data_IF_905816975142
#
_entry.id   IF_905816975142
#
_cell.length_a   1.000
_cell.length_b   1.000
_cell.length_c   1.000
_cell.angle_alpha   90.00
_cell.angle_beta   90.00
_cell.angle_gamma   90.00
#
_symmetry.space_group_name_H-M   'P 1'
#
loop_
_entity.id
_entity.type
_entity.pdbx_description
1 polymer ?
#
# COMPACT_ATOMS: atom_id res chain seq x y z
N UNK A 1 0.64 -11.67 -20.34
CA UNK A 1 -0.27 -10.25 -20.12
C UNK A 1 -1.32 -10.30 -20.87
N UNK A 2 -2.94 -10.23 -20.13
CA UNK A 2 -4.26 -10.54 -20.90
C UNK A 2 -3.78 -8.69 -21.32
N UNK A 3 -4.55 -8.72 -22.75
CA UNK A 3 -4.31 -7.77 -23.64
C UNK A 3 -4.99 -6.37 -22.76
N UNK A 4 -6.68 -6.97 -22.31
CA UNK A 4 -7.25 -6.45 -21.60
C UNK A 4 -7.06 -5.00 -20.36
N UNK A 5 -5.88 -5.63 -20.10
CA UNK A 5 -5.46 -5.34 -18.58
C UNK A 5 -4.00 -4.05 -18.97
N UNK A 6 -3.37 -4.34 -20.34
CA UNK A 6 -2.32 -3.67 -20.67
C UNK A 6 -2.56 -1.73 -20.44
N UNK A 7 -2.03 -1.24 -20.36
CA UNK A 7 -2.43 0.72 -19.74
C UNK A 7 -1.01 0.93 -20.65
N UNK A 8 -1.09 2.17 -20.99
CA UNK A 8 0.00 2.96 -21.66
C UNK A 8 1.07 3.20 -20.41
N UNK A 9 0.69 3.34 -19.47
CA UNK A 9 1.62 3.51 -18.07
C UNK A 9 3.15 2.08 -17.73
N UNK A 10 2.06 1.00 -18.50
CA UNK A 10 2.86 -0.10 -18.04
C UNK A 10 4.45 -0.17 -19.21
N UNK A 11 4.36 0.64 -19.99
CA UNK A 11 5.25 0.63 -21.23
C UNK A 11 6.89 1.49 -20.25
N UNK A 12 6.49 2.05 -19.01
CA UNK A 12 8.04 2.78 -18.40
C UNK A 12 8.11 1.94 -17.30
N UNK A 13 9.23 1.69 -17.09
CA UNK A 13 10.18 1.01 -15.78
C UNK A 13 9.58 1.17 -14.85
N UNK A 14 9.28 2.67 -14.53
CA UNK A 14 8.94 3.16 -12.81
C UNK A 14 7.09 2.38 -12.69
N UNK A 15 6.40 2.23 -13.64
CA UNK A 15 5.12 1.94 -13.57
C UNK A 15 5.13 0.93 -14.13
N UNK A 16 4.33 -0.17 -13.73
CA UNK A 16 4.03 -1.60 -14.41
C UNK A 16 2.94 -2.14 -13.94
N UNK A 17 2.54 -3.17 -14.06
CA UNK A 17 1.36 -3.56 -13.54
C UNK A 17 1.79 -4.03 -11.90
N UNK A 18 2.82 -3.97 -11.89
CA UNK A 18 3.52 -4.60 -10.47
C UNK A 18 4.81 -3.77 -9.87
N UNK A 19 4.99 -3.00 -9.22
CA UNK A 19 6.02 -2.86 -8.30
C UNK A 19 5.94 -2.38 -7.10
N UNK A 20 7.22 -2.71 -6.72
CA UNK A 20 7.28 -2.27 -4.94
C UNK A 20 8.43 -1.47 -4.63
N UNK A 21 7.89 -0.66 -3.90
CA UNK A 21 8.83 0.73 -3.60
C UNK A 21 9.32 0.47 -1.78
N UNK A 22 10.67 -0.04 -2.14
CA UNK A 22 11.47 0.53 -1.10
C UNK A 22 11.41 1.77 0.05
N UNK A 23 10.78 1.69 0.83
CA UNK A 23 10.38 3.26 1.82
C UNK A 23 11.21 3.00 2.82
N UNK A 24 12.37 4.20 2.83
CA UNK A 24 13.21 3.74 4.17
C UNK A 24 12.51 5.03 4.79
N UNK A 25 11.30 4.45 5.75
CA UNK A 25 10.98 5.06 6.66
C UNK A 25 10.80 4.19 8.05
N UNK A 26 10.17 4.89 9.04
CA UNK A 26 9.57 4.21 10.54
C UNK A 26 8.74 4.48 10.73
N UNK A 27 7.91 3.86 11.35
CA UNK A 27 6.24 3.02 12.25
C UNK A 27 6.40 4.43 13.31
N UNK A 28 5.19 5.34 13.44
CA UNK A 28 4.85 5.77 14.12
C UNK A 28 3.67 5.90 15.01
N UNK A 29 3.08 5.87 15.73
CA UNK A 29 1.99 6.14 16.99
C UNK A 29 1.09 6.65 16.06
N UNK A 30 0.03 6.65 15.72
CA UNK A 30 -0.94 7.53 15.18
C UNK A 30 -1.99 7.75 16.52
N UNK A 31 -3.08 8.15 15.99
CA UNK A 31 -4.51 8.48 16.47
C UNK A 31 -5.19 6.88 16.91
N UNK A 32 -5.69 6.89 17.79
CA UNK A 32 -6.41 5.61 18.17
C UNK A 32 -5.44 4.32 18.58
N UNK A 33 -3.81 4.65 18.62
CA UNK A 33 -3.05 3.57 19.20
C UNK A 33 -2.98 3.00 17.58
N UNK A 34 -3.26 3.25 16.61
CA UNK A 34 -3.20 2.62 14.89
C UNK A 34 -1.83 3.64 14.70
N UNK A 35 -1.19 2.63 13.76
CA UNK A 35 0.17 3.35 13.38
C UNK A 35 0.28 4.04 12.07
N UNK A 36 1.21 5.19 11.89
CA UNK A 36 1.57 5.68 11.24
C UNK A 36 2.96 5.49 9.99
N UNK A 37 3.24 5.87 9.15
CA UNK A 37 4.86 5.90 8.39
C UNK A 37 4.76 7.25 7.36
N UNK A 38 4.80 8.06 7.76
CA UNK A 38 4.73 9.53 6.99
C UNK A 38 5.76 9.51 5.43
N UNK A 39 6.69 8.53 5.81
CA UNK A 39 7.51 8.64 4.52
C UNK A 39 6.87 8.02 3.32
N UNK A 40 6.13 6.70 3.39
CA UNK A 40 5.25 6.01 2.63
C UNK A 40 4.16 6.99 2.06
N UNK A 41 3.51 8.23 3.26
CA UNK A 41 2.78 9.13 2.53
C UNK A 41 2.88 10.16 1.56
N UNK A 42 4.76 10.16 1.88
CA UNK A 42 4.71 11.24 0.97
C UNK A 42 5.29 10.75 -0.45
N UNK A 43 5.75 9.11 -0.63
CA UNK A 43 5.96 8.48 -0.92
C UNK A 43 4.52 8.31 -1.96
N UNK A 44 3.82 7.82 -1.91
CA UNK A 44 2.57 7.56 -2.65
C UNK A 44 1.76 9.00 -3.20
N UNK A 45 2.18 10.22 -2.53
CA UNK A 45 1.64 11.60 -2.58
C UNK A 45 2.33 11.70 -4.53
N UNK A 46 4.04 11.92 -4.64
CA UNK A 46 4.97 11.52 -5.58
C UNK A 46 4.60 10.65 -6.40
N UNK A 47 4.24 9.15 -6.19
CA UNK A 47 3.85 8.33 -6.56
C UNK A 47 2.84 8.25 -8.24
N UNK A 48 1.63 9.21 -7.31
CA UNK A 48 0.13 9.72 -7.75
C UNK A 48 0.71 11.27 -8.85
N UNK A 49 1.42 11.83 -7.97
CA UNK A 49 1.96 13.24 -8.95
C UNK A 49 2.28 12.83 -10.45
N UNK A 50 3.28 12.05 -9.93
CA UNK A 50 4.24 11.48 -11.71
C UNK A 50 3.26 11.02 -12.20
N UNK A 51 2.78 9.82 -11.58
CA UNK A 51 1.69 9.15 -12.54
C UNK A 51 0.75 10.24 -13.54
N UNK A 52 0.19 11.37 -13.06
CA UNK A 52 -0.80 12.08 -13.30
C UNK A 52 0.47 13.22 -14.51
N UNK A 53 1.38 13.64 -14.22
CA UNK A 53 2.11 14.14 -14.92
C UNK A 53 3.07 13.67 -15.97
N UNK A 54 3.28 12.27 -15.63
CA UNK A 54 3.94 11.18 -17.25
C UNK A 54 2.83 11.42 -18.01
N UNK A 55 1.25 10.82 -17.63
CA UNK A 55 0.21 10.51 -18.50
C UNK A 55 -0.91 11.52 -18.38
N UNK A 56 -0.40 12.48 -18.34
CA UNK A 56 -0.82 13.96 -18.66
C UNK A 56 -2.57 14.22 -19.69
N UNK A 57 -2.31 13.04 -20.24
CA UNK A 57 -3.39 12.80 -21.35
C UNK A 57 -4.20 12.12 -20.91
N UNK A 58 -4.31 11.36 -19.82
CA UNK A 58 -5.52 10.20 -19.14
C UNK A 58 -5.92 11.19 -18.02
N UNK A 59 -7.45 10.52 -17.33
CA UNK A 59 -7.91 11.11 -16.21
C UNK A 59 -7.72 9.75 -15.91
N UNK A 60 -7.00 9.72 -14.26
CA UNK A 60 -6.76 9.22 -13.29
C UNK A 60 -8.29 9.38 -12.23
N UNK A 61 -9.01 10.38 -12.45
CA UNK A 61 -10.56 10.60 -11.32
C UNK A 61 -11.00 8.89 -11.22
N UNK A 62 -11.41 8.72 -10.19
CA UNK A 62 -11.84 7.22 -9.56
C UNK A 62 -11.45 5.94 -10.10
N UNK A 63 -10.35 5.91 -10.81
CA UNK A 63 -9.73 4.72 -11.41
C UNK A 63 -8.48 4.54 -10.35
N UNK A 64 -8.07 5.55 -9.27
CA UNK A 64 -7.22 5.29 -8.44
C UNK A 64 -7.80 4.79 -6.74
N UNK A 65 -6.82 3.85 -5.97
CA UNK A 65 -7.29 3.32 -4.79
C UNK A 65 -6.28 3.33 -3.83
N UNK A 66 -6.31 4.23 -2.82
CA UNK A 66 -4.80 4.30 -1.38
C UNK A 66 -5.56 3.70 -0.60
N UNK A 67 -4.21 2.21 -0.45
CA UNK A 67 -5.44 1.47 0.94
C UNK A 67 -4.10 1.44 1.67
N UNK A 68 -4.63 1.19 3.13
CA UNK A 68 -3.97 0.54 3.70
C UNK A 68 -4.30 0.01 5.14
N UNK A 69 -3.73 -1.14 6.11
CA UNK A 69 -4.54 -2.11 7.23
C UNK A 69 -4.54 -0.91 8.21
N UNK A 70 -4.13 0.46 8.35
CA UNK A 70 -4.38 1.19 9.46
C UNK A 70 -4.77 2.29 8.88
N UNK A 71 -5.83 2.26 9.86
CA UNK A 71 -6.82 4.00 9.89
C UNK A 71 -6.31 5.04 10.45
N UNK A 72 -5.16 5.01 10.66
CA UNK A 72 -4.37 6.82 10.86
C UNK A 72 -4.09 6.61 9.93
N UNK A 73 -3.03 5.86 9.10
CA UNK A 73 -2.51 5.77 8.23
C UNK A 73 -3.30 6.47 6.98
N UNK A 74 -4.60 5.89 6.88
CA UNK A 74 -5.28 6.14 5.77
C UNK A 74 -5.42 8.15 6.06
N UNK A 75 -6.08 8.70 6.83
CA UNK A 75 -6.13 9.46 7.70
C UNK A 75 -4.95 10.58 7.25
N UNK A 76 -3.82 10.22 7.34
CA UNK A 76 -2.82 10.93 7.20
C UNK A 76 -2.40 10.81 5.34
N UNK A 77 -2.71 9.92 5.02
CA UNK A 77 -3.04 9.69 3.43
C UNK A 77 -3.71 10.75 2.77
N UNK A 78 -4.95 11.12 3.03
CA UNK A 78 -5.72 11.89 2.52
C UNK A 78 -5.06 13.29 3.04
N UNK A 79 -4.30 13.73 4.56
CA UNK A 79 -4.17 14.80 4.21
C UNK A 79 -2.45 15.56 3.29
N UNK A 80 -2.07 14.44 3.13
CA UNK A 80 -0.71 14.55 1.96
C UNK A 80 -1.45 14.93 0.84
N UNK A 81 -2.49 14.03 0.46
CA UNK A 81 -2.84 13.93 -0.54
C UNK A 81 -4.07 15.80 -1.24
N UNK A 82 -4.45 15.92 0.14
CA UNK A 82 -5.17 17.38 -0.20
C UNK A 82 -4.25 18.77 0.15
N UNK A 83 -3.40 18.52 1.10
CA UNK A 83 -2.31 19.12 0.65
C UNK A 83 -1.77 19.62 -0.67
N UNK A 84 -1.41 18.38 -1.40
CA UNK A 84 -0.39 18.85 -2.40
C UNK A 84 -1.73 19.11 -3.73
N UNK A 85 -2.80 18.66 -3.68
CA UNK A 85 -3.59 18.42 -4.82
C UNK A 85 -5.09 19.34 -4.57
N UNK A 86 -5.16 19.77 -3.37
CA UNK A 86 -6.36 20.45 -2.73
C UNK A 86 -7.98 19.40 -2.68
N UNK A 87 -8.51 19.82 -1.47
CA UNK A 87 -9.59 19.10 -0.96
C UNK A 87 -10.36 18.38 -1.79
N UNK A 88 -10.88 18.30 -3.14
CA UNK A 88 -11.09 17.97 -4.25
C UNK A 88 -10.90 16.59 -4.11
N UNK A 89 -9.25 15.96 -4.19
CA UNK A 89 -8.56 14.55 -4.41
C UNK A 89 -9.67 13.74 -3.15
N UNK A 90 -9.85 13.97 -2.46
CA UNK A 90 -10.98 13.23 -1.69
C UNK A 90 -12.26 12.33 -1.95
N UNK A 91 -12.56 13.37 -3.08
CA UNK A 91 -13.70 12.54 -4.20
C UNK A 91 -13.28 12.17 -5.63
N UNK A 92 -12.02 12.00 -5.68
CA UNK A 92 -11.82 11.32 -7.23
C UNK A 92 -10.35 10.14 -6.39
N UNK A 93 -10.20 9.90 -5.71
CA UNK A 93 -9.23 9.13 -5.04
C UNK A 93 -9.81 8.01 -3.53
N UNK A 94 -10.16 6.87 -3.93
CA UNK A 94 -10.92 5.84 -3.16
C UNK A 94 -9.79 5.99 -1.97
N UNK A 95 -9.71 6.26 -0.81
CA UNK A 95 -9.17 6.44 0.49
C UNK A 95 -9.73 5.19 1.69
N UNK A 96 -9.15 4.09 1.94
CA UNK A 96 -9.74 3.23 2.60
C UNK A 96 -8.94 2.35 3.28
N UNK A 97 -9.27 1.71 4.04
CA UNK A 97 -8.78 0.64 4.45
C UNK A 97 -8.96 -0.68 3.93
N UNK A 98 -8.08 -1.70 3.98
CA UNK A 98 -8.24 -2.99 3.07
C UNK A 98 -9.63 -3.95 3.41
N UNK A 99 -9.88 -3.87 4.87
CA UNK A 99 -11.18 -4.35 4.84
C UNK A 99 -12.58 -3.25 4.55
N UNK A 100 -12.06 -2.08 4.19
CA UNK A 100 -13.08 -1.43 3.99
C UNK A 100 -13.23 -1.25 2.36
N UNK A 101 -12.40 -1.85 1.94
CA UNK A 101 -12.28 -1.99 0.11
C UNK A 101 -12.96 -3.10 -0.72
N UNK A 102 -13.16 -4.50 0.73
CA UNK A 102 -13.73 -5.14 0.48
C UNK A 102 -14.98 -4.94 -0.82
N UNK A 103 -14.72 -5.78 -1.81
CA UNK A 103 -16.13 -5.52 -3.04
C UNK A 103 -15.39 -4.36 -3.80
N UNK A 104 -14.57 -3.28 -3.73
CA UNK A 104 -13.89 -2.75 -4.79
C UNK A 104 -12.90 -2.90 -5.37
N UNK A 105 -12.76 -2.65 -6.63
CA UNK A 105 -11.34 -2.84 -7.41
C UNK A 105 -11.54 -1.26 -7.79
N UNK A 106 -10.10 -1.05 -8.26
CA UNK A 106 -9.50 0.05 -9.09
C UNK A 106 -8.28 -0.37 -10.10
N UNK A 107 -8.28 0.65 -11.12
CA UNK A 107 -6.97 0.50 -12.37
C UNK A 107 -5.79 0.28 -11.79
N UNK A 108 -5.65 1.61 -10.61
CA UNK A 108 -4.37 1.36 -9.86
C UNK A 108 -4.63 1.76 -8.63
N UNK A 109 -4.07 0.14 -8.09
CA UNK A 109 -3.68 0.32 -6.30
C UNK A 109 -2.33 0.89 -5.61
N UNK A 110 -2.61 1.71 -4.80
CA UNK A 110 -1.23 2.00 -4.14
C UNK A 110 -1.44 1.35 -2.22
N UNK A 111 -0.77 0.26 -2.37
CA UNK A 111 -0.70 -0.24 -0.92
C UNK A 111 0.42 0.23 0.13
N UNK A 112 -0.38 1.00 1.24
CA UNK A 112 0.36 1.55 1.92
C UNK A 112 0.73 -0.04 3.32
N UNK A 113 2.07 -0.67 3.43
CA UNK A 113 2.17 -1.27 4.56
C UNK A 113 2.54 -0.88 5.95
N UNK A 114 3.09 0.39 6.36
CA UNK A 114 3.06 1.01 7.42
C UNK A 114 4.57 0.65 8.29
N UNK A 115 4.16 -0.87 8.08
CA UNK A 115 5.48 -1.14 9.13
C UNK A 115 6.83 -1.40 8.71
N UNK A 116 7.66 -0.60 9.65
CA UNK A 116 8.81 -0.26 9.57
C UNK A 116 9.80 -0.21 11.48
N UNK A 117 11.19 -0.85 11.53
CA UNK A 117 11.62 -0.93 12.17
C UNK A 117 12.36 -1.93 12.89
N UNK A 118 13.74 -1.76 13.91
CA UNK A 118 14.97 -2.78 13.81
C UNK A 118 13.83 -3.37 14.86
N UNK A 119 12.90 -3.36 15.50
CA UNK A 119 12.21 -4.09 16.74
C UNK A 119 11.04 -4.54 16.64
N UNK A 120 10.54 -4.85 14.90
CA UNK A 120 9.33 -5.21 13.96
C UNK A 120 9.61 -6.52 14.29
N UNK A 121 8.92 -7.21 14.64
CA UNK A 121 9.31 -9.14 14.59
C UNK A 121 7.56 -9.61 14.47
N UNK A 122 7.47 -10.69 13.52
CA UNK A 122 6.08 -11.48 13.68
C UNK A 122 4.82 -10.43 13.54
N UNK A 123 5.27 -9.72 12.41
CA UNK A 123 4.03 -9.02 12.23
C UNK A 123 3.43 -9.86 11.44
N UNK A 124 2.06 -10.39 11.90
CA UNK A 124 0.69 -10.25 11.43
C UNK A 124 0.54 -9.38 10.30
N UNK A 125 -0.07 -9.69 9.15
CA UNK A 125 0.07 -8.72 8.15
C UNK A 125 -0.87 -7.67 8.65
N UNK A 126 -1.42 -7.61 10.00
CA UNK A 126 -2.46 -6.90 10.62
C UNK A 126 -2.55 -7.15 12.35
N UNK A 127 -1.41 -7.04 12.36
CA UNK A 127 -1.43 -6.63 14.39
C UNK A 127 -2.43 -5.25 14.59
N UNK A 128 -3.07 -4.98 14.08
CA UNK A 128 -4.09 -3.86 14.26
C UNK A 128 -4.38 -4.39 15.36
N UNK A 129 -4.17 -3.77 16.52
CA UNK A 129 -5.33 -3.91 18.30
C UNK A 129 -6.68 -4.33 18.12
N UNK A 130 -6.77 -4.73 18.14
CA UNK A 130 -8.44 -5.54 18.64
C UNK A 130 -8.74 -4.82 19.87
N UNK A 131 -9.39 -4.17 19.98
CA UNK A 131 -9.85 -3.33 21.12
C UNK A 131 -10.58 -4.13 22.14
N UNK A 132 -10.18 -5.42 21.94
CA UNK A 132 -10.78 -6.12 22.99
C UNK A 132 -9.25 -7.13 23.90
N UNK A 133 -9.03 -6.67 25.04
CA UNK A 133 -8.05 -7.06 25.48
C UNK A 133 -7.92 -8.34 25.61
N UNK A 134 -8.51 -8.90 25.84
CA UNK A 134 -8.95 -10.59 26.02
C UNK A 134 -8.49 -11.49 25.02
N UNK A 135 -8.43 -10.99 23.92
CA UNK A 135 -8.06 -11.94 22.64
C UNK A 135 -6.17 -12.33 22.63
N UNK A 136 -6.00 -13.45 23.20
CA UNK A 136 -4.98 -14.19 22.42
C UNK A 136 -3.83 -13.62 21.73
N UNK A 137 -2.74 -13.31 21.76
CA UNK A 137 -2.36 -12.82 20.60
C UNK A 137 -2.13 -13.93 19.42
N UNK A 138 -2.61 -13.99 18.53
CA UNK A 138 -3.28 -14.65 17.17
C UNK A 138 -1.32 -14.49 16.52
N UNK A 139 -1.11 -16.12 16.49
CA UNK A 139 -0.10 -16.28 15.70
C UNK A 139 0.10 -15.53 14.46
N UNK A 140 0.97 -15.04 13.85
CA UNK A 140 1.77 -14.29 13.07
C UNK A 140 1.28 -14.79 11.42
N UNK A 141 0.24 -16.14 11.29
CA UNK A 141 -0.29 -16.46 10.01
C UNK A 141 -1.06 -17.01 10.20
N UNK A 142 -2.02 -15.78 10.83
CA UNK A 142 -3.64 -16.54 11.12
C UNK A 142 -3.98 -16.56 8.92
N UNK A 143 -5.21 -17.43 9.28
CA UNK A 143 -5.86 -17.42 7.89
C UNK A 143 -6.61 -15.80 7.78
N UNK A 144 -7.14 -15.21 8.65
CA UNK A 144 -7.58 -13.83 8.44
C UNK A 144 -6.49 -13.36 7.94
N UNK A 145 -4.94 -13.13 8.35
CA UNK A 145 -3.94 -12.33 7.81
C UNK A 145 -3.74 -12.59 6.57
N UNK A 146 -3.37 -13.43 6.44
CA UNK A 146 -3.44 -13.77 4.52
C UNK A 146 -4.57 -13.72 4.17
N UNK A 147 -6.26 -13.76 4.59
CA UNK A 147 -6.94 -13.48 3.43
C UNK A 147 -7.23 -11.67 3.50
N UNK A 148 -6.31 -10.96 4.44
CA UNK A 148 -6.81 -9.80 4.44
C UNK A 148 -5.66 -9.19 3.22
N UNK A 149 -4.21 -9.33 3.05
CA UNK A 149 -3.33 -9.45 2.30
C UNK A 149 -4.39 -10.49 0.86
N UNK A 150 -4.59 -11.23 0.75
CA UNK A 150 -4.96 -11.23 -0.68
C UNK A 150 -6.10 -10.57 -0.83
N UNK A 151 -6.82 -9.92 -0.05
CA UNK A 151 -8.18 -8.78 -0.26
C UNK A 151 -7.01 -7.79 -1.43
N UNK A 152 -6.33 -7.66 -0.54
CA UNK A 152 -5.15 -5.97 -0.76
C UNK A 152 -4.34 -6.26 -2.04
N UNK A 153 -3.72 -7.33 -2.42
CA UNK A 153 -2.90 -7.61 -3.43
C UNK A 153 -3.99 -7.70 -5.15
N UNK A 154 -5.33 -8.39 -4.69
CA UNK A 154 -6.34 -8.36 -5.67
C UNK A 154 -7.35 -7.55 -6.15
N UNK A 155 -7.09 -6.62 -5.29
CA UNK A 155 -7.87 -5.23 -5.41
C UNK A 155 -7.55 -4.30 -6.59
N UNK A 156 -6.04 -4.45 -7.40
CA UNK A 156 -5.91 -3.80 -8.60
C UNK A 156 -5.86 -4.42 -10.01
N UNK A 157 -6.97 -3.77 -11.03
CA UNK A 157 -7.25 -4.72 -12.55
C UNK A 157 -6.10 -4.13 -12.95
N UNK A 158 -5.26 -3.26 -13.11
CA UNK A 158 -4.18 -3.16 -13.66
C UNK A 158 -2.78 -3.13 -12.78
N UNK A 159 -2.55 -1.86 -11.86
CA UNK A 159 -1.60 -1.95 -11.52
C UNK A 159 -1.80 -1.99 -9.84
N UNK A 160 -0.49 -2.63 -9.35
CA UNK A 160 -0.58 -2.55 -7.63
C UNK A 160 1.09 -2.51 -7.70
N UNK A 161 0.91 -1.25 -6.58
CA UNK A 161 1.82 -0.52 -6.19
C UNK A 161 2.06 -0.66 -4.63
N UNK A 162 3.23 -1.71 -4.23
CA UNK A 162 2.96 -1.65 -2.86
C UNK A 162 4.27 -0.73 -2.23
N UNK A 163 3.94 0.36 -1.00
CA UNK A 163 5.05 0.50 -0.53
C UNK A 163 5.51 0.13 0.86
N UNK A 164 6.26 -0.29 1.46
CA UNK A 164 6.79 -1.07 2.35
C UNK A 164 8.27 -0.69 2.37
N UNK A 165 8.70 -0.78 3.81
CA UNK A 165 10.33 -1.46 4.06
C UNK A 165 10.63 -2.57 4.08
N UNK A 166 11.50 -2.86 2.75
CA UNK A 166 11.64 -4.37 2.55
C UNK A 166 12.36 -5.36 3.54
N UNK A 167 13.18 -4.61 4.15
CA UNK A 167 13.87 -5.49 5.69
C UNK A 167 13.10 -5.58 6.65
N UNK A 168 12.35 -5.02 6.78
CA UNK A 168 10.92 -5.05 7.84
C UNK A 168 10.16 -6.44 7.53
N UNK A 169 9.25 -5.96 6.26
CA UNK A 169 8.46 -6.61 5.52
C UNK A 169 8.69 -8.57 5.44
N UNK A 170 10.03 -8.52 4.60
CA UNK A 170 11.23 -9.57 4.41
C UNK A 170 11.17 -10.70 6.01
N UNK A 171 11.33 -9.64 7.12
CA UNK A 171 11.69 -10.30 8.93
C UNK A 171 10.36 -10.64 9.31
N UNK A 172 9.04 -10.35 8.45
CA UNK A 172 7.91 -10.12 9.20
C UNK A 172 6.90 -11.92 9.26
N UNK A 173 7.41 -12.28 8.29
CA UNK A 173 6.56 -13.03 8.09
C UNK A 173 6.85 -14.43 6.58
N UNK A 174 6.64 -15.28 6.26
CA UNK A 174 7.13 -16.11 5.00
C UNK A 174 6.12 -15.54 3.49
N UNK A 175 5.03 -15.39 3.69
CA UNK A 175 4.29 -14.62 2.75
C UNK A 175 4.47 -13.19 2.10
N UNK A 176 5.55 -12.48 3.14
CA UNK A 176 5.93 -11.11 2.89
C UNK A 176 7.15 -11.00 2.31
N UNK A 177 7.99 -12.82 2.68
CA UNK A 177 9.35 -12.64 2.27
C UNK A 177 9.41 -13.72 1.01
N UNK A 178 8.15 -13.85 0.75
CA UNK A 178 7.94 -14.41 -0.79
C UNK A 178 7.67 -13.39 -1.86
N UNK A 179 6.68 -12.06 -1.69
CA UNK A 179 6.31 -11.44 -2.14
C UNK A 179 7.71 -10.14 -2.49
N UNK A 180 8.70 -10.41 -1.38
CA UNK A 180 9.95 -9.64 -1.96
C UNK A 180 10.46 -9.81 -2.87
N UNK A 181 10.97 -11.45 -2.07
CA UNK A 181 12.03 -12.00 -3.11
C UNK A 181 11.18 -12.37 -4.80
N UNK A 182 10.18 -12.42 -4.57
CA UNK A 182 9.43 -12.08 -6.74
C UNK A 182 9.58 -11.01 -6.61
N UNK A 183 9.33 -9.79 -6.14
CA UNK A 183 9.75 -8.12 -6.43
C UNK A 183 11.17 -7.96 -7.21
N UNK A 184 12.00 -8.51 -6.25
CA UNK A 184 13.58 -8.76 -6.64
C UNK A 184 13.67 -9.16 -7.38
N UNK A 185 13.00 -10.78 -7.90
CA UNK A 185 13.70 -11.66 -9.03
C UNK A 185 13.06 -11.25 -10.55
N UNK A 186 12.02 -10.65 -10.28
CA UNK A 186 11.32 -10.02 -11.35
C UNK A 186 11.61 -8.55 -11.86
N UNK A 187 13.08 -8.05 -11.18
CA UNK A 187 13.46 -6.51 -11.46
C UNK A 187 11.67 -5.31 -11.03
N UNK A 188 11.41 -5.82 -10.16
CA UNK A 188 10.18 -4.89 -9.64
C UNK A 188 10.87 -4.26 -8.48
N UNK A 189 11.74 -4.39 -7.50
CA UNK A 189 11.95 -3.39 -6.73
C UNK A 189 12.40 -1.86 -7.35
N UNK A 190 11.50 -0.73 -6.59
CA UNK A 190 12.17 0.88 -6.59
C UNK A 190 12.78 0.94 -5.29
N UNK A 191 13.82 1.29 -5.30
CA UNK A 191 14.65 1.85 -3.72
C UNK A 191 14.03 3.49 -3.95
N UNK A 192 13.40 3.89 -3.07
CA UNK A 192 12.57 5.30 -2.73
C UNK A 192 13.82 6.05 -1.35
N UNK A 193 14.62 7.10 -1.95
CA UNK A 193 15.72 7.77 -1.00
C UNK A 193 14.74 8.92 -0.71
#
# INVERSE_FOLDING_TARGET
MDVKTSQPWHLQDKFGPYKFFNVAGQEESGSSHSLINRAECQTAVALYSRLCKEFSNLDFDFRVGVISMYRAQIGELKRAFVQRFGSDIVGKILFHTVDGFQGQEKDVIILSCVRAGPGVQNIGFLAGKSENRNRVLTHPNTPLDTRRMNVALTRARSSLFILGNVSTLERSNDDWRQIVQDARSRQRMVDVS
#
